data_IF_032136141736
#
_entry.id   IF_032136141736
#
_cell.length_a   1.000
_cell.length_b   1.000
_cell.length_c   1.000
_cell.angle_alpha   90.00
_cell.angle_beta   90.00
_cell.angle_gamma   90.00
#
_symmetry.space_group_name_H-M   'P 1'
#
loop_
_entity.id
_entity.type
_entity.pdbx_description
1 polymer ?
#
# COMPACT_ATOMS: atom_id res chain seq x y z
N UNK A 1 76.53 28.24 20.26
CA UNK A 1 77.20 27.04 19.36
C UNK A 1 75.76 26.61 19.21
N UNK A 2 75.60 26.46 18.09
CA UNK A 2 75.17 25.54 16.96
C UNK A 2 73.95 24.14 17.69
N UNK A 3 72.48 24.14 17.02
CA UNK A 3 72.54 24.33 15.95
C UNK A 3 70.98 23.41 15.59
N UNK A 4 70.32 23.55 14.71
CA UNK A 4 69.06 22.60 13.80
C UNK A 4 67.82 22.40 14.06
N UNK A 5 66.92 22.94 13.34
CA UNK A 5 66.60 22.48 12.26
C UNK A 5 65.88 21.27 12.87
N UNK A 6 64.68 21.04 12.20
CA UNK A 6 63.86 19.94 11.50
C UNK A 6 62.65 20.01 11.75
N UNK A 7 62.04 19.73 10.79
CA UNK A 7 60.96 19.09 10.09
C UNK A 7 59.20 19.41 10.49
N UNK A 8 58.63 19.89 9.94
CA UNK A 8 57.08 19.77 9.59
C UNK A 8 57.28 17.97 9.44
N UNK A 9 56.25 17.44 9.55
CA UNK A 9 55.41 16.81 9.45
C UNK A 9 53.91 16.79 9.55
N UNK A 10 53.34 17.23 8.14
CA UNK A 10 52.17 16.26 7.47
C UNK A 10 50.63 16.24 8.55
N UNK A 11 50.33 16.67 8.71
CA UNK A 11 48.73 16.78 9.19
C UNK A 11 48.35 15.54 7.81
N UNK A 12 47.67 14.44 8.48
CA UNK A 12 47.09 13.40 7.59
C UNK A 12 45.44 13.76 8.19
N UNK A 13 44.90 14.26 7.06
CA UNK A 13 43.18 14.48 6.92
C UNK A 13 42.81 13.59 6.95
N UNK A 14 42.30 12.83 8.01
CA UNK A 14 41.34 11.60 7.93
C UNK A 14 40.46 11.74 7.33
N UNK A 15 39.40 11.88 6.50
CA UNK A 15 38.32 12.13 5.38
C UNK A 15 37.50 11.10 5.77
N UNK A 16 36.67 11.26 7.41
CA UNK A 16 35.78 10.09 7.38
C UNK A 16 34.61 10.21 6.43
N UNK A 17 34.67 9.25 5.75
CA UNK A 17 33.66 8.91 4.50
C UNK A 17 32.51 8.99 5.13
N UNK A 18 31.46 9.54 5.23
CA UNK A 18 29.98 9.33 6.05
C UNK A 18 29.33 8.67 4.96
N UNK A 19 29.29 7.32 4.91
CA UNK A 19 28.25 6.35 4.21
C UNK A 19 26.67 6.94 4.87
N UNK A 20 26.46 7.94 4.12
CA UNK A 20 24.57 7.70 4.35
C UNK A 20 24.27 6.49 3.84
N UNK A 21 23.99 5.73 5.23
CA UNK A 21 22.90 4.70 4.71
C UNK A 21 21.43 5.50 4.24
N UNK A 22 21.58 5.94 2.51
CA UNK A 22 19.54 5.94 2.53
C UNK A 22 19.20 5.04 2.31
N UNK A 23 18.58 4.66 3.52
CA UNK A 23 17.54 3.53 3.22
C UNK A 23 16.15 3.21 2.25
N UNK A 24 15.97 2.60 1.65
CA UNK A 24 14.85 3.08 0.65
C UNK A 24 13.95 3.79 1.08
N UNK A 25 13.85 4.67 0.86
CA UNK A 25 12.31 6.02 1.50
C UNK A 25 11.67 5.71 0.42
N UNK A 26 10.31 4.91 0.94
CA UNK A 26 9.24 5.15 0.40
C UNK A 26 8.61 6.06 0.16
N UNK A 27 9.33 6.55 -1.04
CA UNK A 27 8.17 8.11 -1.75
C UNK A 27 6.76 7.44 -1.89
N UNK A 28 6.35 8.81 -1.33
CA UNK A 28 4.98 8.40 -1.65
C UNK A 28 4.20 8.13 -3.34
N UNK A 29 4.68 8.52 -4.62
CA UNK A 29 4.59 8.01 -5.66
C UNK A 29 5.32 6.68 -6.36
N UNK A 30 4.96 5.52 -5.10
CA UNK A 30 5.74 4.15 -5.86
C UNK A 30 4.27 4.23 -6.81
N UNK A 31 4.93 3.40 -8.23
CA UNK A 31 4.03 3.53 -9.41
C UNK A 31 3.29 1.95 -8.96
N UNK A 32 1.90 2.15 -8.85
CA UNK A 32 1.33 1.20 -8.29
C UNK A 32 1.04 0.30 -9.36
N UNK A 33 1.58 -1.35 -9.42
CA UNK A 33 1.60 -2.40 -10.18
C UNK A 33 -0.02 -2.22 -10.99
N UNK A 34 -0.07 -3.18 -11.99
CA UNK A 34 -1.13 -3.32 -12.83
C UNK A 34 -1.80 -4.56 -12.38
N UNK A 35 -0.71 -5.71 -11.52
CA UNK A 35 -1.35 -6.62 -10.70
C UNK A 35 -0.85 -6.80 -9.61
N UNK A 36 -1.46 -7.44 -8.62
CA UNK A 36 -1.45 -7.91 -7.38
C UNK A 36 -0.21 -8.29 -6.46
N UNK A 37 1.20 -7.86 -6.44
CA UNK A 37 2.27 -8.61 -6.29
C UNK A 37 2.03 -9.92 -5.08
N UNK A 38 1.27 -9.67 -4.54
CA UNK A 38 0.86 -10.56 -3.28
C UNK A 38 -0.43 -11.92 -3.66
N UNK A 39 -0.62 -11.50 -4.70
CA UNK A 39 -1.88 -12.48 -5.38
C UNK A 39 -1.33 -13.90 -4.81
N UNK A 40 -2.17 -14.91 -4.07
CA UNK A 40 -1.99 -16.11 -4.23
C UNK A 40 -0.81 -16.54 -2.63
N UNK A 41 -0.10 -15.56 -1.93
CA UNK A 41 0.66 -15.39 -1.20
C UNK A 41 -0.24 -15.83 0.39
N UNK A 42 -0.30 -16.76 0.94
CA UNK A 42 -0.77 -17.47 2.14
C UNK A 42 -0.17 -16.25 3.49
N UNK A 43 0.89 -15.80 3.41
CA UNK A 43 0.84 -14.74 4.63
C UNK A 43 0.07 -13.47 4.19
N UNK A 44 0.26 -13.08 3.01
CA UNK A 44 -0.46 -11.64 2.71
C UNK A 44 -2.09 -11.79 2.67
N UNK A 45 -2.73 -12.97 2.18
CA UNK A 45 -3.64 -13.22 2.91
C UNK A 45 -4.20 -13.34 4.41
N UNK A 46 -3.67 -13.88 4.97
CA UNK A 46 -3.62 -13.85 6.21
C UNK A 46 -3.55 -12.49 6.72
N UNK A 47 -2.64 -11.49 6.61
CA UNK A 47 -2.16 -10.35 6.85
C UNK A 47 -3.22 -9.34 6.24
N UNK A 48 -4.22 -9.67 4.95
CA UNK A 48 -4.53 -9.01 4.06
C UNK A 48 -6.21 -9.25 4.99
N UNK A 49 -6.49 -10.47 5.26
CA UNK A 49 -7.50 -10.31 5.82
C UNK A 49 -7.76 -9.63 7.34
N UNK A 50 -6.91 -9.72 8.00
CA UNK A 50 -6.36 -9.14 9.29
C UNK A 50 -7.03 -7.45 9.30
N UNK A 51 -6.33 -6.89 8.37
CA UNK A 51 -6.48 -5.59 7.80
C UNK A 51 -7.59 -5.08 7.49
N UNK A 52 -8.61 -6.35 6.64
CA UNK A 52 -9.63 -5.93 6.05
C UNK A 52 -10.88 -5.88 7.15
N UNK A 53 -10.54 -6.72 8.01
CA UNK A 53 -11.48 -6.98 9.12
C UNK A 53 -11.26 -5.45 10.24
N UNK A 54 -10.62 -5.15 9.87
CA UNK A 54 -10.04 -3.74 11.16
C UNK A 54 -10.69 -2.94 10.29
N UNK A 55 -10.39 -2.52 9.27
CA UNK A 55 -10.85 -0.62 9.00
C UNK A 55 -11.71 -0.94 7.68
N UNK A 56 -12.17 -2.23 6.96
CA UNK A 56 -12.91 -2.32 5.92
C UNK A 56 -14.52 -2.88 5.86
N UNK A 57 -13.96 -3.71 6.81
CA UNK A 57 -15.77 -4.57 6.96
C UNK A 57 -16.76 -3.99 7.82
N UNK A 58 -16.30 -3.12 8.67
CA UNK A 58 -17.68 -2.38 8.75
C UNK A 58 -18.87 -1.50 8.21
N UNK A 59 -18.29 -1.03 7.14
CA UNK A 59 -18.99 -0.79 5.98
C UNK A 59 -19.05 -2.08 4.70
N UNK A 60 -18.08 -2.91 4.38
CA UNK A 60 -18.10 -3.78 3.37
C UNK A 60 -18.58 -5.08 3.94
N UNK A 61 -18.98 -5.27 5.02
CA UNK A 61 -19.60 -6.53 5.30
C UNK A 61 -18.34 -7.51 5.64
N UNK A 62 -18.29 -7.89 6.48
CA UNK A 62 -17.30 -9.14 6.97
C UNK A 62 -16.99 -10.31 6.12
N UNK A 63 -17.84 -10.36 5.03
CA UNK A 63 -17.71 -11.46 3.66
C UNK A 63 -17.89 -10.00 2.58
N UNK A 64 -17.67 -9.34 2.83
CA UNK A 64 -17.20 -8.49 1.61
C UNK A 64 -18.29 -8.22 0.25
N UNK A 65 -19.50 -8.61 1.18
CA UNK A 65 -20.94 -8.34 0.60
C UNK A 65 -21.15 -6.84 0.62
N UNK A 66 -20.92 -6.21 0.86
CA UNK A 66 -21.57 -4.72 1.00
C UNK A 66 -22.52 -4.49 2.45
N UNK A 67 -22.56 -6.05 3.47
CA UNK A 67 -23.59 -6.14 4.56
C UNK A 67 -22.88 -5.47 5.63
N UNK A 68 -22.11 -4.65 5.68
CA UNK A 68 -21.79 -3.98 6.41
C UNK A 68 -22.37 -3.11 8.20
N UNK A 69 -21.84 -3.29 9.04
CA UNK A 69 -23.07 -2.37 10.25
C UNK A 69 -23.22 -0.97 10.09
N UNK A 70 -22.47 -0.09 9.06
CA UNK A 70 -22.92 0.73 8.89
C UNK A 70 -23.53 1.01 7.61
N UNK A 71 -23.78 -0.60 6.41
CA UNK A 71 -24.81 -0.40 5.96
C UNK A 71 -24.93 0.48 4.14
N UNK A 72 -23.35 0.25 3.95
CA UNK A 72 -23.42 1.25 2.68
C UNK A 72 -22.20 1.01 1.54
N UNK A 73 -21.63 -0.15 1.95
CA UNK A 73 -20.16 -0.45 1.59
C UNK A 73 -20.88 -0.90 0.06
N UNK A 74 -19.75 -1.15 -0.98
CA UNK A 74 -20.15 -1.88 -2.35
C UNK A 74 -19.83 -3.35 -1.89
N UNK A 75 -20.36 -4.10 -2.73
CA UNK A 75 -20.07 -5.60 -2.85
C UNK A 75 -18.64 -5.58 -3.76
N UNK A 76 -17.30 -6.32 -2.65
CA UNK A 76 -16.17 -6.10 -3.32
C UNK A 76 -15.89 -7.25 -4.38
N UNK A 77 -16.57 -8.35 -4.19
CA UNK A 77 -16.49 -9.69 -4.38
C UNK A 77 -16.71 -9.52 -5.93
N UNK A 78 -17.58 -8.49 -6.34
CA UNK A 78 -18.08 -7.90 -7.30
C UNK A 78 -17.29 -6.97 -8.31
N UNK A 79 -16.52 -6.91 -7.86
CA UNK A 79 -15.31 -5.52 -8.19
C UNK A 79 -15.05 -5.54 -10.14
N UNK A 80 -14.72 -4.51 -10.18
CA UNK A 80 -14.73 -4.28 -12.02
C UNK A 80 -13.68 -3.59 -11.66
N UNK A 81 -12.98 -3.08 -11.18
CA UNK A 81 -12.05 -1.99 -11.21
C UNK A 81 -10.74 -2.25 -11.57
N UNK A 82 -10.54 -3.92 -11.70
CA UNK A 82 -9.14 -4.57 -11.60
C UNK A 82 -7.95 -3.86 -10.43
N UNK A 83 -6.84 -4.47 -10.25
CA UNK A 83 -5.99 -4.18 -9.01
C UNK A 83 -5.71 -2.65 -8.90
N UNK A 84 -5.27 -2.37 -9.86
CA UNK A 84 -4.79 -1.02 -9.98
C UNK A 84 -5.95 0.20 -9.79
N UNK A 85 -7.16 -0.30 -10.19
CA UNK A 85 -8.75 0.73 -10.04
C UNK A 85 -9.05 0.18 -8.11
N UNK A 86 -8.70 -0.51 -7.83
CA UNK A 86 -8.60 -0.89 -6.49
C UNK A 86 -7.80 -0.07 -5.69
N UNK A 87 -6.96 0.17 -5.83
CA UNK A 87 -5.73 0.86 -4.74
C UNK A 87 -5.98 2.08 -4.90
N UNK A 88 -6.46 2.68 -6.17
CA UNK A 88 -6.92 4.07 -6.16
C UNK A 88 -7.68 4.35 -5.52
N UNK A 89 -9.17 3.52 -5.42
CA UNK A 89 -10.25 4.03 -4.70
C UNK A 89 -9.83 4.21 -2.72
N UNK A 90 -9.05 3.23 -2.67
CA UNK A 90 -8.82 3.00 -1.38
C UNK A 90 -7.43 4.29 -0.92
N UNK A 91 -6.52 4.44 -2.01
CA UNK A 91 -6.18 5.40 -1.59
C UNK A 91 -6.52 6.79 -1.33
N UNK A 92 -7.76 6.92 -2.39
CA UNK A 92 -8.27 8.20 -2.76
C UNK A 92 -9.69 8.30 -2.39
N UNK A 93 -9.80 7.23 -1.51
CA UNK A 93 -11.80 7.52 -1.44
C UNK A 93 -12.43 7.41 -2.81
N UNK A 94 -13.57 7.15 -2.18
CA UNK A 94 -14.37 7.67 -3.44
C UNK A 94 -16.03 7.95 -2.59
N UNK A 95 -16.41 9.30 -3.50
CA UNK A 95 -17.89 9.74 -3.23
C UNK A 95 -18.87 9.22 -4.35
N UNK A 96 -20.08 8.48 -4.14
CA UNK A 96 -20.69 8.37 -5.12
C UNK A 96 -22.24 9.29 -4.72
N UNK A 97 -22.72 9.71 -6.27
CA UNK A 97 -24.10 10.03 -5.98
C UNK A 97 -25.17 9.51 -5.99
N UNK A 98 -26.02 10.55 -4.52
CA UNK A 98 -26.80 9.87 -4.28
C UNK A 98 -26.45 8.85 -3.15
N UNK A 99 -25.56 8.48 -2.09
CA UNK A 99 -25.05 8.25 -1.19
C UNK A 99 -24.50 9.33 -0.34
N UNK A 100 -25.20 8.93 1.30
CA UNK A 100 -24.83 9.80 2.21
C UNK A 100 -23.66 9.68 2.47
N UNK A 101 -23.10 8.39 2.32
CA UNK A 101 -21.37 8.16 3.21
C UNK A 101 -20.72 8.10 2.10
N UNK A 102 -19.68 8.80 1.54
CA UNK A 102 -18.22 8.95 1.15
C UNK A 102 -17.45 7.26 1.63
N UNK A 103 -16.69 6.68 0.63
CA UNK A 103 -15.41 5.91 1.32
C UNK A 103 -14.53 6.89 1.45
N UNK A 104 -13.57 7.15 2.86
CA UNK A 104 -12.88 7.96 3.33
C UNK A 104 -11.79 7.35 2.04
N UNK A 105 -10.30 8.75 1.95
CA UNK A 105 -9.22 8.00 1.42
C UNK A 105 -8.47 7.77 2.67
N UNK A 106 -7.05 6.67 2.53
CA UNK A 106 -6.71 5.96 2.87
C UNK A 106 -5.16 6.14 3.16
N UNK A 107 -4.71 7.23 1.66
CA UNK A 107 -3.52 7.40 1.55
C UNK A 107 -2.88 8.46 3.03
N UNK A 108 -1.90 7.76 3.61
CA UNK A 108 -1.02 8.21 4.63
C UNK A 108 -1.69 7.37 5.86
N UNK A 109 -2.49 7.08 5.52
CA UNK A 109 -3.04 6.08 7.27
C UNK A 109 -2.56 4.51 6.99
N UNK A 110 -2.66 3.50 5.42
CA UNK A 110 -1.99 2.38 5.15
C UNK A 110 -1.31 2.84 4.38
N UNK A 111 -0.18 1.70 4.32
CA UNK A 111 0.78 2.00 3.20
C UNK A 111 0.18 0.84 2.44
N UNK A 112 0.99 1.31 1.06
CA UNK A 112 0.29 0.74 -0.25
C UNK A 112 0.35 -0.90 0.27
N UNK A 113 1.71 -1.53 0.35
CA UNK A 113 1.99 -3.10 0.85
C UNK A 113 0.40 -3.74 1.44
N UNK A 114 -0.04 -3.27 2.69
CA UNK A 114 -1.05 -3.30 3.35
C UNK A 114 -2.32 -3.63 2.76
N UNK A 115 -2.21 -2.52 1.61
CA UNK A 115 -3.28 -2.11 0.82
C UNK A 115 -3.51 -3.12 -0.09
N UNK A 116 -2.46 -3.77 -0.77
CA UNK A 116 -2.25 -5.01 -1.47
C UNK A 116 -2.56 -5.70 -1.04
N UNK A 117 -2.01 -5.89 0.39
CA UNK A 117 -2.67 -7.87 0.93
C UNK A 117 -3.99 -7.75 1.10
N UNK A 118 -4.52 -6.45 1.45
CA UNK A 118 -6.48 -6.38 1.62
C UNK A 118 -6.83 -6.97 -0.23
N UNK A 119 -6.06 -6.55 -0.60
CA UNK A 119 -6.74 -6.43 -2.42
C UNK A 119 -6.71 -8.55 -2.58
N UNK A 120 -5.22 -9.06 -2.03
CA UNK A 120 -5.01 -9.92 -2.35
C UNK A 120 -5.99 -11.01 -1.74
N UNK A 121 -6.42 -10.81 -0.34
CA UNK A 121 -7.59 -11.09 0.32
C UNK A 121 -8.83 -11.42 -0.20
N UNK A 122 -9.21 -10.16 -0.94
CA UNK A 122 -10.53 -9.83 -1.33
C UNK A 122 -10.31 -10.77 -2.60
N UNK A 123 -9.27 -10.86 -3.50
CA UNK A 123 -9.27 -11.78 -4.51
C UNK A 123 -9.71 -13.34 -4.13
N UNK A 124 -10.05 -13.61 -2.92
CA UNK A 124 -10.06 -15.07 -2.70
C UNK A 124 -11.26 -15.25 -2.43
N UNK A 125 -11.99 -14.07 -2.12
CA UNK A 125 -13.83 -13.73 -2.28
C UNK A 125 -14.62 -13.35 -3.65
N UNK A 126 -13.50 -13.03 -4.44
CA UNK A 126 -14.20 -12.67 -5.77
C UNK A 126 -15.28 -14.09 -6.03
N UNK A 127 -16.57 -13.78 -6.71
CA UNK A 127 -17.31 -14.47 -7.83
C UNK A 127 -17.24 -13.96 -9.35
N UNK A 128 -17.82 -15.32 -9.76
CA UNK A 128 -17.43 -15.15 -11.08
C UNK A 128 -17.92 -13.99 -12.25
N UNK A 129 -17.26 -12.84 -12.83
CA UNK A 129 -17.32 -11.94 -13.57
C UNK A 129 -16.71 -10.57 -12.93
N UNK A 130 -16.05 -10.90 -11.89
CA UNK A 130 -15.14 -9.86 -11.18
C UNK A 130 -14.39 -10.01 -11.97
N UNK A 131 -13.73 -8.37 -11.85
CA UNK A 131 -12.23 -8.80 -12.08
C UNK A 131 -11.13 -7.67 -11.81
N UNK A 132 -10.16 -8.69 -10.40
CA UNK A 132 -9.28 -8.56 -10.00
C UNK A 132 -7.93 -8.13 -10.56
N UNK A 133 -7.77 -8.54 -11.47
CA UNK A 133 -6.34 -8.92 -12.43
C UNK A 133 -6.11 -8.18 -13.59
N UNK A 134 -6.63 -7.57 -13.98
CA UNK A 134 -6.51 -6.59 -14.75
C UNK A 134 -7.26 -4.96 -15.03
N UNK A 135 -6.61 -3.92 -15.28
CA UNK A 135 -7.29 -3.01 -15.67
C UNK A 135 -8.40 -2.81 -16.23
N UNK A 136 -9.41 -2.39 -16.42
CA UNK A 136 -10.74 -2.30 -16.75
C UNK A 136 -10.42 -2.08 -18.29
N UNK A 137 -10.94 -3.33 -18.98
CA UNK A 137 -11.27 -3.24 -20.16
C UNK A 137 -12.03 -2.39 -21.11
N UNK A 138 -11.84 -1.35 -21.15
CA UNK A 138 -12.98 -0.68 -22.01
C UNK A 138 -13.34 -1.41 -23.63
#
# INVERSE_FOLDING_TARGET
MRGNIGRCLRSAAVCAALLACAGPGWTADEEIPDVNPFSGDETALREGRSWYRGVCASCHGGKADGAGERGTGADLRKLQLGFKGFVHVVLDGRQVSGRTMAMPAWRGVLKNEDIYKIGAYLETLAVEGANWKEGVKR
#
